data_IF_977561765391
#
_entry.id   IF_977561765391
#
_cell.length_a   1.000
_cell.length_b   1.000
_cell.length_c   1.000
_cell.angle_alpha   90.00
_cell.angle_beta   90.00
_cell.angle_gamma   90.00
#
_symmetry.space_group_name_H-M   'P 1'
#
loop_
_entity.id
_entity.type
_entity.pdbx_description
1 polymer ?
#
# COMPACT_ATOMS: atom_id res chain seq x y z
N UNK A 1 6.32 -68.67 43.99
CA UNK A 1 5.56 -68.03 42.76
C UNK A 1 4.69 -67.29 42.59
N UNK A 2 4.32 -66.86 43.41
CA UNK A 2 3.20 -65.43 43.59
C UNK A 2 3.80 -64.26 43.48
N UNK A 3 5.23 -64.41 44.15
CA UNK A 3 5.60 -62.84 44.24
C UNK A 3 6.48 -62.44 42.80
N UNK A 4 6.59 -63.26 41.93
CA UNK A 4 7.31 -63.49 40.38
C UNK A 4 6.08 -62.89 39.09
N UNK A 5 4.96 -63.12 39.78
CA UNK A 5 3.40 -63.16 38.81
C UNK A 5 3.07 -61.66 39.06
N UNK A 6 3.34 -60.80 40.49
CA UNK A 6 2.99 -59.88 40.25
C UNK A 6 3.47 -58.66 40.17
N UNK A 7 5.26 -58.80 40.07
CA UNK A 7 6.33 -58.17 39.19
C UNK A 7 6.66 -57.76 37.69
N UNK A 8 5.61 -59.02 37.37
CA UNK A 8 5.21 -59.32 35.69
C UNK A 8 4.22 -58.17 34.96
N UNK A 9 3.01 -58.39 36.52
CA UNK A 9 2.02 -57.85 35.46
C UNK A 9 1.97 -56.09 35.96
N UNK A 10 2.93 -55.51 37.25
CA UNK A 10 3.59 -54.45 37.29
C UNK A 10 4.30 -53.66 36.13
N UNK A 11 5.33 -54.79 35.62
CA UNK A 11 6.29 -54.31 34.75
C UNK A 11 5.04 -53.97 33.03
N UNK A 12 4.50 -54.88 32.88
CA UNK A 12 3.68 -55.04 31.48
C UNK A 12 2.37 -54.10 31.67
N UNK A 13 2.14 -53.52 32.65
CA UNK A 13 1.50 -52.15 32.99
C UNK A 13 1.88 -50.96 32.87
N UNK A 14 3.07 -50.66 33.32
CA UNK A 14 3.92 -49.72 32.96
C UNK A 14 4.30 -49.62 31.94
N UNK A 15 4.89 -50.37 31.19
CA UNK A 15 5.12 -50.41 29.59
C UNK A 15 3.74 -50.10 28.84
N UNK A 16 2.64 -50.29 29.26
CA UNK A 16 1.43 -50.58 28.47
C UNK A 16 0.71 -48.64 28.62
N UNK A 17 1.01 -48.08 30.36
CA UNK A 17 0.99 -46.74 30.45
C UNK A 17 1.75 -45.71 28.95
N UNK A 18 3.17 -46.37 29.43
CA UNK A 18 3.96 -45.23 28.50
C UNK A 18 3.44 -45.30 27.02
N UNK A 19 3.40 -46.50 26.36
CA UNK A 19 2.88 -46.16 25.76
C UNK A 19 1.48 -45.95 24.96
N UNK A 20 0.69 -45.27 25.93
CA UNK A 20 -0.50 -44.71 26.07
C UNK A 20 -0.68 -43.13 26.26
N UNK A 21 0.59 -43.03 26.85
CA UNK A 21 1.14 -41.10 26.62
C UNK A 21 2.05 -40.95 25.41
N UNK A 22 2.49 -41.68 24.68
CA UNK A 22 2.92 -41.71 23.45
C UNK A 22 2.14 -40.86 22.15
N UNK A 23 0.28 -40.44 22.66
CA UNK A 23 -0.08 -39.89 21.74
C UNK A 23 0.63 -38.67 21.09
N UNK A 24 0.96 -39.10 19.13
CA UNK A 24 1.39 -38.37 18.50
C UNK A 24 0.50 -37.14 18.46
N UNK A 25 1.26 -35.61 19.30
CA UNK A 25 1.13 -34.76 18.63
C UNK A 25 1.43 -34.34 17.46
N UNK A 26 0.61 -34.81 16.36
CA UNK A 26 0.83 -34.54 15.14
C UNK A 26 1.31 -33.26 15.19
N UNK A 27 1.93 -32.40 15.39
CA UNK A 27 1.63 -30.87 14.70
C UNK A 27 1.81 -31.28 13.53
N UNK A 28 0.39 -31.00 13.11
CA UNK A 28 -0.50 -30.41 11.67
C UNK A 28 0.55 -29.26 11.26
N UNK A 29 1.41 -29.56 10.67
CA UNK A 29 2.42 -28.78 9.63
C UNK A 29 1.75 -28.28 8.40
N UNK A 30 0.81 -27.73 9.24
CA UNK A 30 -0.27 -27.36 8.04
C UNK A 30 0.49 -27.10 6.91
N UNK A 31 0.83 -27.52 5.44
CA UNK A 31 1.17 -27.07 4.69
C UNK A 31 0.90 -25.85 4.30
N UNK A 32 1.84 -24.74 3.97
CA UNK A 32 1.40 -23.39 3.57
C UNK A 32 0.83 -23.70 2.74
N UNK A 33 -0.27 -22.67 2.37
CA UNK A 33 -1.34 -22.72 0.97
C UNK A 33 0.01 -22.58 -0.06
N UNK A 34 -0.47 -23.34 -1.32
CA UNK A 34 0.10 -23.13 -2.81
C UNK A 34 -0.07 -21.87 -3.22
N UNK A 35 -0.76 -21.00 -2.81
CA UNK A 35 -0.58 -19.60 -3.60
C UNK A 35 -0.56 -18.59 -1.83
N UNK A 36 0.09 -17.48 -2.09
CA UNK A 36 -0.04 -16.39 -1.37
C UNK A 36 -1.24 -15.85 -0.86
N UNK A 37 -2.00 -15.98 0.58
CA UNK A 37 -3.19 -15.29 0.89
C UNK A 37 -2.94 -14.11 0.19
N UNK A 38 -4.46 -13.30 -0.79
CA UNK A 38 -3.97 -12.18 -0.41
C UNK A 38 -5.26 -11.28 0.49
N UNK A 39 -4.49 -10.46 0.92
CA UNK A 39 -5.78 -9.73 1.27
C UNK A 39 -6.80 -8.73 0.65
N UNK A 40 -7.65 -8.31 0.29
CA UNK A 40 -8.34 -7.05 -0.19
C UNK A 40 -9.00 -6.01 0.43
N UNK A 41 -8.14 -5.11 0.96
CA UNK A 41 -9.12 -4.05 2.35
C UNK A 41 -9.67 -3.28 1.44
N UNK A 42 -11.39 -2.72 1.83
CA UNK A 42 -12.19 -1.96 1.28
C UNK A 42 -12.40 -1.06 2.04
N UNK A 43 -12.17 0.20 2.32
CA UNK A 43 -12.19 1.48 3.21
C UNK A 43 -13.23 2.17 2.68
N UNK A 44 -14.71 1.45 1.99
CA UNK A 44 -16.22 2.35 1.35
C UNK A 44 -17.01 2.72 2.14
N UNK A 45 -17.10 2.69 3.37
CA UNK A 45 -18.36 4.22 3.75
C UNK A 45 -18.36 5.87 3.42
N UNK A 46 -17.72 5.82 2.41
CA UNK A 46 -17.80 6.88 1.69
C UNK A 46 -18.39 7.48 0.30
N UNK A 47 -17.76 8.04 -0.18
CA UNK A 47 -18.67 8.26 -1.86
C UNK A 47 -18.15 7.44 -2.68
N UNK A 48 -17.28 6.20 -2.20
CA UNK A 48 -16.42 4.53 -3.40
C UNK A 48 -17.96 3.45 -2.70
N UNK A 49 -18.70 3.91 -2.09
CA UNK A 49 -19.91 2.99 -1.77
C UNK A 49 -20.31 1.85 -2.51
N UNK A 50 -20.63 2.82 -4.06
CA UNK A 50 -21.14 2.35 -4.81
C UNK A 50 -20.28 1.01 -5.78
N UNK A 51 -18.93 1.24 -5.50
CA UNK A 51 -17.86 0.10 -6.19
C UNK A 51 -17.58 -1.13 -5.97
N UNK A 52 -18.40 -1.24 -4.76
CA UNK A 52 -18.31 -2.54 -3.85
C UNK A 52 -18.95 -3.65 -4.50
N UNK A 53 -20.00 -3.85 -4.99
CA UNK A 53 -20.99 -4.70 -6.17
C UNK A 53 -20.29 -4.55 -7.13
N UNK A 54 -19.72 -3.72 -7.89
CA UNK A 54 -18.55 -4.19 -9.35
C UNK A 54 -17.35 -4.31 -9.22
N UNK A 55 -16.57 -4.36 -8.07
CA UNK A 55 -15.80 -4.66 -7.20
C UNK A 55 -15.42 -6.43 -6.88
N UNK A 56 -16.37 -6.59 -6.18
CA UNK A 56 -17.29 -8.08 -5.86
C UNK A 56 -17.19 -9.00 -7.12
N UNK A 57 -17.43 -8.10 -8.20
CA UNK A 57 -18.17 -9.37 -9.03
C UNK A 57 -16.60 -9.57 -9.90
N UNK A 58 -15.97 -8.44 -9.93
CA UNK A 58 -14.75 -8.75 -10.74
C UNK A 58 -13.80 -9.62 -10.28
N UNK A 59 -13.40 -9.53 -8.57
CA UNK A 59 -13.32 -10.16 -7.94
C UNK A 59 -13.27 -12.09 -8.31
N UNK A 60 -14.72 -12.26 -8.00
CA UNK A 60 -15.35 -13.90 -8.39
C UNK A 60 -15.12 -13.53 -9.55
N UNK A 61 -14.83 -12.91 -10.48
CA UNK A 61 -14.47 -13.57 -12.06
C UNK A 61 -13.20 -14.03 -12.23
N UNK A 62 -12.22 -13.33 -11.31
CA UNK A 62 -10.35 -13.42 -11.21
C UNK A 62 -10.39 -14.57 -9.75
N UNK A 63 -11.24 -15.35 -9.33
CA UNK A 63 -10.75 -16.02 -8.30
C UNK A 63 -10.89 -17.34 -9.07
N UNK A 64 -9.56 -18.16 -8.57
CA UNK A 64 -9.27 -19.29 -8.93
C UNK A 64 -9.25 -20.41 -7.98
N UNK A 65 -9.60 -22.20 -8.26
CA UNK A 65 -9.26 -22.92 -7.30
C UNK A 65 -7.99 -22.99 -7.13
N UNK A 66 -7.94 -23.06 -5.43
CA UNK A 66 -6.15 -23.02 -4.34
C UNK A 66 -5.76 -21.35 -3.78
N UNK A 67 -6.38 -20.30 -4.77
CA UNK A 67 -6.76 -18.93 -3.83
C UNK A 67 -7.09 -18.92 -2.99
N UNK A 68 -6.64 -18.15 -2.18
CA UNK A 68 -6.50 -17.71 -0.27
C UNK A 68 -6.74 -15.95 -0.60
N UNK A 69 -8.28 -15.76 -1.36
CA UNK A 69 -8.94 -14.39 -1.33
C UNK A 69 -9.32 -14.26 0.24
N UNK A 70 -9.15 -13.13 0.55
CA UNK A 70 -9.70 -12.45 2.06
C UNK A 70 -10.35 -11.51 1.67
N UNK A 71 -11.69 -10.93 1.82
CA UNK A 71 -11.77 -9.53 1.74
C UNK A 71 -12.83 -8.83 2.73
N UNK A 72 -12.14 -7.83 2.86
CA UNK A 72 -13.09 -6.94 4.00
C UNK A 72 -13.16 -6.31 3.57
N UNK A 73 -14.68 -5.58 3.27
CA UNK A 73 -15.60 -4.36 3.17
C UNK A 73 -16.55 -4.10 4.05
N UNK A 74 -16.57 -2.29 3.87
CA UNK A 74 -17.02 -1.90 4.62
C UNK A 74 -18.42 -1.18 3.79
N UNK A 75 -19.42 -1.73 4.48
CA UNK A 75 -20.58 -0.99 3.27
C UNK A 75 -21.82 -0.57 4.17
N UNK A 76 -22.86 0.09 3.80
CA UNK A 76 -23.95 0.30 4.55
C UNK A 76 -24.64 -0.64 5.31
N UNK A 77 -24.69 -1.91 4.53
CA UNK A 77 -25.45 -2.77 5.67
C UNK A 77 -24.08 -3.26 6.54
N UNK A 78 -23.00 -2.62 6.63
CA UNK A 78 -21.86 -2.80 8.32
C UNK A 78 -20.76 -3.63 7.38
N UNK A 79 -19.17 -3.80 8.03
CA UNK A 79 -18.53 -3.84 7.51
C UNK A 79 -18.21 -5.77 8.07
N UNK A 80 -18.05 -6.47 7.13
CA UNK A 80 -17.20 -7.46 7.32
C UNK A 80 -16.36 -7.82 6.46
N UNK A 81 -15.43 -9.71 7.38
CA UNK A 81 -14.61 -10.03 6.53
C UNK A 81 -15.05 -11.47 6.01
N UNK A 82 -15.25 -11.45 4.33
CA UNK A 82 -14.77 -13.03 4.26
C UNK A 82 -14.23 -13.41 3.45
N UNK A 83 -13.96 -14.73 3.16
CA UNK A 83 -13.34 -15.76 2.47
C UNK A 83 -13.80 -16.28 1.11
N UNK A 84 -12.98 -16.02 0.40
CA UNK A 84 -13.55 -16.35 -1.37
C UNK A 84 -13.89 -17.84 -1.25
N UNK A 85 -14.47 -18.49 -2.10
CA UNK A 85 -14.73 -19.72 -2.32
C UNK A 85 -15.58 -19.74 -3.28
N UNK A 86 -15.21 -21.74 -3.80
CA UNK A 86 -16.41 -22.15 -4.93
C UNK A 86 -17.48 -22.72 -4.13
N UNK A 87 -18.61 -22.81 -4.75
CA UNK A 87 -19.71 -23.39 -4.42
C UNK A 87 -20.27 -23.81 -5.66
N UNK A 88 -21.64 -24.72 -5.33
CA UNK A 88 -22.47 -25.32 -6.77
C UNK A 88 -23.01 -24.23 -7.71
N UNK A 89 -23.31 -23.21 -6.86
CA UNK A 89 -23.86 -22.04 -8.27
C UNK A 89 -22.51 -21.23 -8.49
N UNK A 90 -21.57 -21.62 -8.14
CA UNK A 90 -20.26 -20.88 -8.84
C UNK A 90 -19.28 -19.99 -7.37
N UNK A 91 -18.60 -18.97 -7.63
CA UNK A 91 -17.95 -18.13 -6.86
C UNK A 91 -18.54 -17.45 -5.51
N UNK A 92 -18.73 -17.28 -4.39
CA UNK A 92 -18.92 -16.90 -3.62
C UNK A 92 -18.14 -15.79 -2.36
N UNK A 93 -18.51 -14.94 -1.82
CA UNK A 93 -17.59 -14.63 -0.82
C UNK A 93 -18.44 -14.88 0.52
N UNK A 94 -17.99 -16.18 1.44
CA UNK A 94 -18.68 -16.48 2.42
C UNK A 94 -18.07 -15.31 3.64
N UNK A 95 -19.10 -14.86 4.46
CA UNK A 95 -18.45 -13.80 5.46
C UNK A 95 -18.03 -14.58 6.29
N UNK A 96 -16.93 -14.64 7.02
CA UNK A 96 -16.63 -15.59 8.37
C UNK A 96 -16.54 -14.55 9.43
N UNK A 97 -16.44 -13.19 9.57
CA UNK A 97 -16.85 -12.14 10.76
C UNK A 97 -17.47 -10.91 10.34
N UNK A 98 -18.30 -10.70 11.25
CA UNK A 98 -19.11 -9.10 10.81
C UNK A 98 -18.56 -9.10 11.89
N UNK A 99 -18.70 -7.40 11.77
CA UNK A 99 -18.21 -6.01 12.52
C UNK A 99 -19.10 -5.09 13.35
N UNK A 100 -20.31 -4.68 11.77
CA UNK A 100 -21.22 -4.47 12.17
C UNK A 100 -20.80 -2.75 11.83
N UNK A 101 -21.30 -1.57 12.24
CA UNK A 101 -21.25 -0.14 12.18
C UNK A 101 -19.34 -0.29 12.65
N UNK A 102 -18.81 0.13 12.03
CA UNK A 102 -17.39 0.73 12.79
C UNK A 102 -16.22 1.45 11.66
N UNK A 103 -15.44 1.96 11.98
CA UNK A 103 -14.47 3.09 11.12
C UNK A 103 -13.55 1.98 10.46
N UNK A 104 -13.87 1.83 9.65
CA UNK A 104 -12.93 1.50 8.25
C UNK A 104 -10.98 2.35 8.00
N UNK A 105 -11.34 3.09 8.35
CA UNK A 105 -10.61 4.23 8.49
C UNK A 105 -10.13 4.38 9.63
N UNK A 106 -9.34 3.35 10.35
CA UNK A 106 -8.98 2.99 11.34
C UNK A 106 -7.67 2.27 11.59
N UNK A 107 -6.75 2.80 11.95
CA UNK A 107 -5.50 2.04 12.09
C UNK A 107 -5.70 0.65 13.02
N UNK A 108 -6.80 0.67 14.12
CA UNK A 108 -7.29 -0.47 15.09
C UNK A 108 -7.93 -2.20 14.48
N UNK A 109 -8.86 -0.96 13.25
CA UNK A 109 -9.61 -2.05 12.90
C UNK A 109 -8.93 -2.49 11.53
N UNK A 110 -8.09 -1.75 10.51
CA UNK A 110 -7.13 -2.77 9.51
C UNK A 110 -6.25 -3.88 10.54
N UNK A 111 -5.01 -3.19 11.60
CA UNK A 111 -4.75 -4.43 12.07
C UNK A 111 -5.32 -5.72 13.01
N UNK A 112 -6.82 -5.50 13.32
CA UNK A 112 -7.54 -6.41 13.70
C UNK A 112 -8.09 -7.24 12.68
N UNK A 113 -7.90 -6.74 11.34
CA UNK A 113 -8.61 -7.65 10.35
C UNK A 113 -7.52 -8.35 9.60
N UNK A 114 -6.15 -7.71 10.07
CA UNK A 114 -5.12 -8.48 9.15
C UNK A 114 -4.66 -9.45 10.33
N UNK A 115 -4.89 -9.44 11.57
CA UNK A 115 -4.60 -10.64 12.56
C UNK A 115 -5.14 -11.59 11.97
N UNK A 116 -6.87 -11.44 12.34
CA UNK A 116 -7.61 -12.26 12.21
C UNK A 116 -7.49 -13.64 10.82
N UNK A 117 -6.59 -12.02 9.74
CA UNK A 117 -6.58 -13.12 8.64
C UNK A 117 -5.25 -13.89 9.24
N UNK A 118 -4.39 -13.53 9.67
CA UNK A 118 -3.23 -14.31 9.85
C UNK A 118 -3.69 -14.92 10.57
N UNK A 119 -4.05 -15.46 11.84
CA UNK A 119 -4.86 -16.49 12.39
C UNK A 119 -5.47 -17.52 12.04
N UNK A 120 -6.40 -17.47 10.75
CA UNK A 120 -7.30 -17.82 10.15
C UNK A 120 -6.63 -18.93 9.16
N UNK A 121 -5.80 -18.21 8.26
CA UNK A 121 -4.79 -19.11 7.04
C UNK A 121 -3.20 -18.74 7.34
N UNK A 122 -2.69 -19.53 8.62
CA UNK A 122 -1.46 -19.32 8.48
C UNK A 122 -0.31 -19.59 7.05
N UNK A 123 0.33 -18.33 7.04
CA UNK A 123 0.98 -18.59 5.57
C UNK A 123 2.49 -17.73 5.90
N UNK A 124 3.84 -18.09 5.32
CA UNK A 124 5.08 -17.36 5.47
C UNK A 124 4.88 -16.76 4.35
N UNK A 125 4.05 -15.57 4.14
CA UNK A 125 3.93 -14.46 2.93
C UNK A 125 2.62 -14.09 2.68
N UNK A 126 2.11 -13.00 3.13
CA UNK A 126 0.60 -12.20 2.45
C UNK A 126 0.61 -10.98 1.44
N UNK A 127 0.50 -10.66 0.80
CA UNK A 127 -0.28 -9.72 0.17
C UNK A 127 -1.44 -8.55 0.77
N UNK A 128 -1.69 -7.82 0.45
CA UNK A 128 -1.95 -6.70 1.09
C UNK A 128 -2.50 -6.18 -0.41
N UNK A 129 -4.07 -6.06 -0.60
CA UNK A 129 -5.07 -4.83 -1.88
C UNK A 129 -5.19 -3.85 -1.18
N UNK A 130 -4.97 -3.08 -1.35
CA UNK A 130 -5.59 -1.40 -0.14
C UNK A 130 -6.52 -0.35 -1.00
N UNK A 131 -7.35 -0.82 -0.96
CA UNK A 131 -8.76 0.29 -1.74
C UNK A 131 -9.54 1.00 -1.00
N UNK A 132 -9.19 2.65 -1.17
CA UNK A 132 -9.56 3.49 -0.55
C UNK A 132 -9.59 4.97 -1.76
N UNK A 133 -9.69 5.84 -0.65
CA UNK A 133 -9.71 7.07 -0.92
C UNK A 133 -7.99 7.71 -0.19
N UNK A 134 -6.79 8.19 -0.97
CA UNK A 134 -5.83 8.59 0.32
C UNK A 134 -5.22 10.31 -0.95
N UNK A 135 -4.17 10.48 0.34
CA UNK A 135 -3.48 11.61 -0.10
C UNK A 135 -1.96 11.66 0.18
N UNK A 136 -1.47 10.22 0.00
CA UNK A 136 -0.28 10.01 1.06
C UNK A 136 -0.29 10.50 2.20
N UNK A 137 1.28 11.47 2.50
CA UNK A 137 1.36 11.62 3.58
C UNK A 137 0.82 12.48 4.29
N UNK A 138 -0.40 13.42 3.43
CA UNK A 138 -0.97 14.40 3.89
C UNK A 138 -1.44 14.18 5.66
N UNK A 139 -1.53 14.79 6.10
CA UNK A 139 -2.55 15.02 7.57
C UNK A 139 -3.95 15.01 6.97
N UNK A 140 -4.66 14.06 7.59
CA UNK A 140 -6.20 14.27 7.60
C UNK A 140 -6.42 15.39 7.96
N UNK A 141 -7.30 15.97 6.93
CA UNK A 141 -8.38 17.30 6.93
C UNK A 141 -7.78 18.29 5.76
N UNK A 142 -6.22 17.89 5.25
CA UNK A 142 -5.74 19.15 4.31
C UNK A 142 -6.12 19.28 3.35
N UNK A 143 -6.94 18.61 2.61
CA UNK A 143 -7.53 18.55 1.31
C UNK A 143 -8.92 18.80 2.05
N UNK A 144 -9.84 20.23 1.41
CA UNK A 144 -10.88 20.75 1.34
C UNK A 144 -12.09 19.88 0.64
N UNK A 145 -11.72 18.98 0.87
CA UNK A 145 -13.26 17.85 -0.30
C UNK A 145 -14.33 17.81 0.20
N UNK A 146 -15.40 18.37 -0.58
CA UNK A 146 -16.66 18.16 -0.31
C UNK A 146 -16.91 16.39 0.53
N UNK A 147 -16.38 15.63 -0.32
CA UNK A 147 -16.74 14.24 0.67
C UNK A 147 -15.59 14.01 1.65
N UNK A 148 -14.71 14.80 2.51
CA UNK A 148 -14.18 14.92 3.27
C UNK A 148 -12.69 14.72 2.88
N UNK A 149 -11.46 14.93 3.45
CA UNK A 149 -9.96 14.96 3.32
C UNK A 149 -9.64 13.85 3.34
N UNK A 150 -8.22 13.23 3.18
CA UNK A 150 -8.08 12.10 3.41
C UNK A 150 -5.99 11.57 3.05
N UNK A 151 -5.97 10.83 4.50
CA UNK A 151 -4.37 10.52 4.51
C UNK A 151 -4.30 9.22 4.04
N UNK A 152 -4.46 8.16 4.37
CA UNK A 152 -4.55 6.56 3.77
C UNK A 152 -5.86 6.02 4.36
N UNK A 153 -7.32 5.99 3.80
CA UNK A 153 -8.39 5.19 3.36
C UNK A 153 -9.40 7.02 4.20
N UNK A 154 -10.62 6.57 3.97
CA UNK A 154 -11.57 7.75 4.28
C UNK A 154 -12.88 6.69 4.76
N UNK A 155 -13.59 7.50 5.97
CA UNK A 155 -14.63 6.90 6.15
C UNK A 155 -15.42 7.65 7.10
N UNK A 156 -16.59 8.13 6.76
CA UNK A 156 -17.43 9.27 7.20
C UNK A 156 -16.69 10.19 7.43
N UNK A 157 -15.55 10.85 7.52
CA UNK A 157 -14.98 11.96 7.13
C UNK A 157 -14.03 11.61 8.24
N UNK A 158 -13.76 10.73 8.51
CA UNK A 158 -12.40 9.83 9.80
C UNK A 158 -11.21 9.54 8.44
N UNK A 159 -9.72 9.43 8.78
CA UNK A 159 -8.96 9.34 8.15
C UNK A 159 -7.81 8.49 8.51
N UNK A 160 -7.10 7.47 8.24
CA UNK A 160 -5.94 6.89 8.87
C UNK A 160 -4.62 7.65 8.61
N UNK A 161 -4.00 8.13 9.46
CA UNK A 161 -2.83 8.79 9.28
C UNK A 161 -1.59 8.02 9.09
N UNK A 162 -0.79 8.57 8.19
CA UNK A 162 0.53 7.66 7.89
C UNK A 162 1.30 6.51 8.91
N UNK A 163 1.46 7.23 10.00
CA UNK A 163 2.10 6.39 11.03
C UNK A 163 1.18 5.82 11.71
N UNK A 164 0.07 5.78 11.61
CA UNK A 164 -1.57 4.63 12.41
C UNK A 164 -1.35 3.58 11.57
N UNK A 165 -1.84 3.89 9.82
CA UNK A 165 -1.64 2.83 8.86
C UNK A 165 -0.43 1.78 9.42
N UNK A 166 0.95 2.69 9.08
CA UNK A 166 2.42 1.74 9.13
C UNK A 166 2.37 0.84 10.62
N UNK A 167 2.28 1.43 11.47
CA UNK A 167 1.79 0.62 13.12
C UNK A 167 0.56 -0.48 12.53
N UNK A 168 -0.49 -0.36 11.71
CA UNK A 168 -1.34 -0.76 11.91
C UNK A 168 -0.93 -2.51 11.21
N UNK A 169 0.11 -2.59 10.49
CA UNK A 169 0.46 -3.43 9.77
C UNK A 169 1.06 -4.43 10.80
N UNK A 170 1.05 -5.79 11.15
CA UNK A 170 1.26 -6.47 12.07
C UNK A 170 2.80 -6.62 12.61
N UNK A 171 3.18 -6.89 13.55
CA UNK A 171 4.55 -7.02 13.97
C UNK A 171 4.80 -8.22 13.81
N UNK A 172 5.76 -8.89 12.70
CA UNK A 172 6.02 -10.74 12.55
C UNK A 172 4.86 -11.36 11.96
N UNK A 173 3.91 -10.25 11.27
CA UNK A 173 3.33 -10.85 10.03
C UNK A 173 4.00 -10.98 8.93
N UNK A 174 4.05 -11.67 8.10
CA UNK A 174 5.33 -11.84 7.17
C UNK A 174 4.35 -11.35 5.59
N UNK A 175 4.68 -10.33 5.64
CA UNK A 175 3.80 -9.26 4.55
C UNK A 175 4.73 -8.78 3.49
N UNK A 176 4.86 -9.65 2.32
CA UNK A 176 5.89 -9.68 1.18
C UNK A 176 5.44 -8.27 0.25
N UNK A 177 4.19 -7.57 0.30
CA UNK A 177 4.46 -6.37 -0.36
C UNK A 177 2.20 -5.61 0.24
N UNK A 178 2.79 -4.48 -0.28
CA UNK A 178 1.19 -3.80 -0.08
C UNK A 178 1.35 -2.81 -1.53
N UNK A 179 -0.27 -3.45 -2.25
CA UNK A 179 -0.56 -2.65 -3.37
C UNK A 179 -1.64 -1.31 -3.21
N UNK A 180 -1.54 -0.20 -3.46
CA UNK A 180 -2.44 0.92 -2.94
C UNK A 180 -3.08 1.16 -4.20
N UNK A 181 -4.24 0.81 -4.24
CA UNK A 181 -5.38 1.42 -5.09
C UNK A 181 -5.86 2.90 -4.49
N UNK A 182 -5.30 3.53 -4.44
CA UNK A 182 -5.39 4.54 -3.61
C UNK A 182 -4.81 5.56 -4.61
N UNK A 183 -5.19 6.92 -4.40
CA UNK A 183 -4.18 8.18 -5.21
C UNK A 183 -3.05 8.83 -3.89
N UNK A 184 -2.01 9.40 -4.92
CA UNK A 184 -1.11 9.98 -4.17
C UNK A 184 -0.05 9.11 -3.46
N UNK A 185 0.11 7.42 -3.14
CA UNK A 185 0.72 6.80 -2.36
C UNK A 185 1.91 6.62 -2.76
N UNK A 186 2.54 7.04 -3.89
CA UNK A 186 3.88 6.82 -4.18
C UNK A 186 5.14 7.97 -3.71
N UNK A 187 4.57 8.67 -2.28
CA UNK A 187 5.56 9.48 -1.86
C UNK A 187 6.75 9.07 -1.14
N UNK A 188 7.88 9.93 -1.06
CA UNK A 188 9.30 9.33 -0.46
C UNK A 188 9.22 8.85 1.22
N UNK A 189 7.93 10.30 1.77
CA UNK A 189 7.09 9.87 2.81
C UNK A 189 6.70 8.96 3.44
N UNK A 190 6.10 8.28 2.59
CA UNK A 190 5.18 7.24 2.80
C UNK A 190 6.08 5.48 2.86
N UNK A 191 6.83 5.87 1.37
CA UNK A 191 7.68 4.49 1.55
C UNK A 191 9.02 4.75 2.53
N UNK A 192 9.43 5.83 3.19
CA UNK A 192 10.35 5.49 4.51
C UNK A 192 9.74 5.13 5.59
N UNK A 193 8.40 5.54 5.97
CA UNK A 193 7.46 5.06 6.93
C UNK A 193 7.04 3.73 6.90
N UNK A 194 7.32 3.46 5.57
CA UNK A 194 6.74 1.57 5.69
C UNK A 194 8.04 0.88 5.30
N UNK A 195 9.25 1.21 5.81
CA UNK A 195 10.10 0.30 5.73
C UNK A 195 9.93 -0.44 6.80
N UNK A 196 10.88 -1.63 7.11
CA UNK A 196 10.54 -2.69 8.30
C UNK A 196 8.85 -2.75 7.88
N UNK A 197 7.78 -2.63 7.84
CA UNK A 197 6.89 -3.20 7.38
C UNK A 197 6.50 -4.23 6.22
N UNK A 198 6.76 -3.56 5.22
CA UNK A 198 6.19 -4.56 3.85
C UNK A 198 7.96 -4.04 3.01
N UNK A 199 8.56 -5.06 2.48
CA UNK A 199 9.18 -4.89 1.44
C UNK A 199 8.92 -4.37 0.25
N UNK A 200 8.24 -4.47 -0.19
CA UNK A 200 7.39 -4.34 -1.66
C UNK A 200 6.17 -3.09 -1.49
N UNK A 201 5.93 -2.19 -2.11
CA UNK A 201 5.02 -1.24 -2.30
C UNK A 201 4.73 -1.28 -3.94
N UNK A 202 3.49 -0.85 -4.22
CA UNK A 202 3.25 -0.86 -5.70
C UNK A 202 2.03 0.38 -5.91
N UNK A 203 2.42 1.70 -6.08
CA UNK A 203 1.75 2.82 -5.75
C UNK A 203 1.35 3.87 -6.89
N UNK A 204 0.78 4.39 -6.87
CA UNK A 204 0.31 6.04 -7.74
C UNK A 204 1.32 7.30 -7.26
N UNK A 205 1.88 7.80 -8.01
CA UNK A 205 2.53 9.50 -7.91
C UNK A 205 1.51 10.02 -8.01
N UNK A 206 0.41 9.85 -8.49
CA UNK A 206 -1.28 10.93 -9.01
C UNK A 206 -1.98 10.07 -8.55
N UNK A 207 -3.43 10.86 -8.72
CA UNK A 207 -4.53 9.91 -8.66
C UNK A 207 -4.91 8.98 -8.91
N UNK A 208 -5.48 7.91 -8.95
CA UNK A 208 -5.71 6.63 -9.55
C UNK A 208 -6.98 6.50 -9.67
N UNK A 209 -7.38 7.17 -11.28
CA UNK A 209 -8.46 7.24 -12.12
C UNK A 209 -9.42 6.24 -11.73
N UNK A 210 -10.64 5.98 -12.23
CA UNK A 210 -11.52 5.26 -12.17
C UNK A 210 -11.73 4.70 -13.23
N UNK A 211 -11.81 3.26 -13.54
CA UNK A 211 -12.42 2.48 -12.58
C UNK A 211 -10.87 1.95 -11.86
N UNK A 212 -9.82 2.68 -12.29
CA UNK A 212 -8.68 1.81 -10.93
C UNK A 212 -8.08 0.33 -11.32
N UNK A 213 -7.63 -0.50 -10.65
CA UNK A 213 -7.33 -1.43 -10.62
C UNK A 213 -8.62 -2.76 -10.92
N UNK A 214 -10.11 -2.29 -10.94
CA UNK A 214 -10.95 -3.41 -11.00
C UNK A 214 -10.86 -4.15 -12.26
N UNK A 215 -10.54 -3.66 -13.57
CA UNK A 215 -10.76 -4.32 -15.08
C UNK A 215 -9.39 -5.49 -14.96
N UNK A 216 -8.14 -5.31 -14.00
CA UNK A 216 -7.33 -6.34 -13.50
C UNK A 216 -7.70 -7.36 -12.57
N UNK A 217 -8.88 -7.16 -11.87
CA UNK A 217 -9.39 -8.22 -10.91
C UNK A 217 -9.90 -9.49 -11.60
N UNK A 218 -9.87 -9.54 -12.33
CA UNK A 218 -10.55 -10.76 -13.23
C UNK A 218 -9.33 -11.30 -14.24
N UNK A 219 -8.42 -11.14 -14.28
CA UNK A 219 -6.84 -11.22 -14.96
C UNK A 219 -5.54 -11.54 -13.95
N UNK A 220 -5.38 -10.61 -13.13
CA UNK A 220 -4.74 -10.39 -12.65
C UNK A 220 -4.64 -10.91 -10.69
N UNK A 221 -5.29 -11.20 -10.58
CA UNK A 221 -5.48 -11.46 -9.00
C UNK A 221 -4.44 -13.00 -9.17
N UNK A 222 -4.51 -13.73 -10.18
CA UNK A 222 -3.73 -15.25 -10.03
C UNK A 222 -2.65 -14.57 -9.73
N UNK A 223 -1.55 -13.40 -10.54
CA UNK A 223 -0.32 -13.20 -10.41
C UNK A 223 -0.05 -12.73 -9.16
N UNK A 224 -1.14 -12.18 -8.32
CA UNK A 224 -0.80 -11.47 -6.86
C UNK A 224 -0.81 -12.36 -6.20
N UNK A 225 -1.42 -13.84 -6.58
CA UNK A 225 -1.79 -15.21 -5.13
C UNK A 225 0.04 -15.87 -5.67
N UNK A 226 0.41 -15.67 -6.81
CA UNK A 226 1.66 -16.58 -7.27
C UNK A 226 2.84 -16.60 -6.51
N UNK A 227 3.15 -17.48 -6.02
CA UNK A 227 4.73 -18.05 -5.07
C UNK A 227 6.07 -18.63 -6.10
N UNK A 228 6.17 -18.86 -7.26
CA UNK A 228 6.81 -19.62 -8.20
C UNK A 228 7.83 -18.38 -8.53
N UNK A 229 6.99 -17.23 -8.60
CA UNK A 229 8.29 -15.60 -8.89
C UNK A 229 8.76 -15.31 -7.68
N UNK A 230 9.61 -14.35 -8.11
CA UNK A 230 9.96 -13.04 -7.01
C UNK A 230 8.69 -12.50 -6.88
N UNK A 231 8.52 -11.32 -5.79
CA UNK A 231 7.29 -10.55 -5.22
C UNK A 231 7.49 -9.65 -6.61
N UNK A 232 8.86 -8.72 -6.66
CA UNK A 232 9.41 -7.24 -7.70
C UNK A 232 8.24 -7.81 -8.98
N UNK A 233 8.90 -9.55 -9.68
CA UNK A 233 8.35 -9.48 -11.00
C UNK A 233 7.14 -9.54 -11.03
N UNK A 234 6.45 -9.76 -9.97
CA UNK A 234 4.65 -10.39 -9.83
C UNK A 234 4.20 -8.99 -9.89
N UNK A 235 4.73 -8.62 -9.09
CA UNK A 235 4.25 -6.81 -8.77
C UNK A 235 4.22 -5.89 -10.30
N UNK A 236 5.56 -5.87 -10.97
CA UNK A 236 5.98 -5.57 -11.70
C UNK A 236 5.31 -5.99 -13.44
N UNK A 237 4.48 -7.29 -13.49
CA UNK A 237 3.91 -7.86 -14.24
C UNK A 237 2.44 -7.75 -13.76
N UNK A 238 1.83 -7.14 -12.82
CA UNK A 238 0.71 -6.86 -12.37
C UNK A 238 0.64 -5.44 -12.86
N UNK A 239 1.26 -4.45 -12.47
CA UNK A 239 1.28 -2.66 -13.14
C UNK A 239 1.93 -2.61 -14.63
N UNK A 240 2.26 -3.59 -15.23
CA UNK A 240 2.59 -3.56 -16.61
C UNK A 240 1.16 -4.24 -17.41
N UNK A 241 0.64 -4.93 -16.91
CA UNK A 241 -0.97 -4.88 -17.39
C UNK A 241 -2.10 -3.54 -17.02
N UNK A 242 -1.86 -3.34 -16.17
CA UNK A 242 -2.34 -1.81 -15.38
C UNK A 242 -2.47 -0.57 -16.60
N UNK A 243 -0.66 -0.36 -16.63
CA UNK A 243 -0.43 0.23 -17.84
C UNK A 243 -1.01 -0.16 -19.36
N UNK A 244 -0.71 -1.29 -19.66
CA UNK A 244 -1.15 -1.70 -20.92
C UNK A 244 -2.83 -1.83 -20.95
N UNK A 245 -3.58 -1.58 -19.84
CA UNK A 245 -4.83 -1.48 -20.00
C UNK A 245 -5.49 0.31 -20.44
N UNK A 246 -4.87 1.09 -19.25
CA UNK A 246 -5.00 2.30 -19.44
C UNK A 246 -4.57 2.97 -20.79
N UNK A 247 -3.17 2.47 -21.60
CA UNK A 247 -2.97 3.08 -22.70
C UNK A 247 -3.94 2.73 -23.77
N UNK A 248 -4.76 1.44 -23.73
CA UNK A 248 -6.19 1.11 -24.06
C UNK A 248 -7.31 2.22 -24.13
N UNK A 249 -7.58 2.87 -22.98
CA UNK A 249 -8.45 4.04 -22.84
C UNK A 249 -8.29 5.12 -23.93
N UNK A 250 -9.04 5.94 -24.06
CA UNK A 250 -9.05 7.23 -24.64
C UNK A 250 -9.60 8.36 -23.97
N UNK A 251 -9.42 9.74 -24.25
CA UNK A 251 -9.19 10.71 -23.91
C UNK A 251 -8.56 11.12 -22.31
N UNK A 252 -9.58 11.40 -21.48
CA UNK A 252 -8.82 11.84 -19.96
C UNK A 252 -8.78 10.87 -19.31
N UNK A 253 -9.56 9.54 -19.48
CA UNK A 253 -9.12 8.08 -18.73
C UNK A 253 -7.94 7.58 -19.11
N UNK A 254 -7.15 7.38 -20.34
CA UNK A 254 -5.93 7.00 -20.69
C UNK A 254 -4.83 8.21 -19.69
N UNK A 255 -4.57 8.24 -18.16
CA UNK A 255 -3.95 8.58 -17.37
C UNK A 255 -3.69 7.89 -16.19
N UNK A 256 -2.42 7.36 -16.17
CA UNK A 256 -2.27 6.87 -14.71
C UNK A 256 -0.29 6.67 -14.62
N UNK A 257 -0.02 6.80 -13.31
CA UNK A 257 1.26 7.00 -12.57
C UNK A 257 1.31 5.24 -12.04
N UNK A 258 2.84 4.33 -11.98
CA UNK A 258 2.16 3.29 -11.25
C UNK A 258 4.14 3.04 -10.42
N UNK A 259 4.16 3.14 -9.74
CA UNK A 259 6.07 2.89 -9.44
C UNK A 259 6.29 1.60 -8.40
N UNK A 260 7.01 1.12 -8.66
CA UNK A 260 7.09 -0.10 -7.64
C UNK A 260 8.35 0.01 -7.00
N UNK A 261 8.29 -0.06 -5.33
CA UNK A 261 9.38 0.60 -4.79
C UNK A 261 9.93 -0.53 -3.96
N UNK A 262 11.22 -0.51 -3.43
CA UNK A 262 11.28 -1.56 -2.79
C UNK A 262 11.98 -0.50 -1.25
N UNK A 263 11.05 -0.96 0.09
CA UNK A 263 11.19 -0.01 1.00
C UNK A 263 12.07 0.13 1.79
N UNK A 264 13.33 -1.42 1.88
CA UNK A 264 14.42 -1.62 2.63
C UNK A 264 15.48 -0.73 1.78
N UNK A 265 15.27 0.06 0.67
CA UNK A 265 16.45 0.79 -0.08
C UNK A 265 15.99 2.11 0.62
N UNK A 266 15.13 2.72 1.32
CA UNK A 266 14.33 3.97 1.17
C UNK A 266 15.42 4.85 2.32
N UNK A 267 15.94 4.15 3.04
CA UNK A 267 16.89 5.22 4.50
C UNK A 267 18.47 5.50 3.50
N UNK A 268 18.59 4.12 2.26
CA UNK A 268 19.81 4.80 1.62
C UNK A 268 19.90 6.02 0.60
N UNK A 269 18.58 5.96 0.16
CA UNK A 269 17.77 7.20 -0.58
C UNK A 269 17.48 8.42 -0.11
N UNK A 270 17.29 8.49 1.39
CA UNK A 270 17.03 9.31 2.13
C UNK A 270 19.24 9.76 2.40
N UNK A 271 19.70 9.70 3.01
CA UNK A 271 20.85 9.75 3.09
C UNK A 271 21.21 10.15 1.42
N UNK A 272 21.05 9.47 0.45
CA UNK A 272 21.86 10.06 -1.01
C UNK A 272 20.99 11.42 -1.13
N UNK A 273 20.04 11.68 -0.90
CA UNK A 273 19.27 13.28 -0.99
C UNK A 273 19.15 14.21 -0.14
N UNK A 274 20.06 13.69 1.04
CA UNK A 274 20.51 14.69 2.18
C UNK A 274 21.80 15.21 1.77
N UNK A 275 22.95 14.25 1.30
CA UNK A 275 24.00 14.66 0.48
C UNK A 275 23.99 15.50 -0.61
N UNK A 276 23.54 14.92 -1.68
CA UNK A 276 23.09 15.82 -2.86
C UNK A 276 22.61 17.36 -2.64
N UNK A 277 21.45 17.09 -1.87
CA UNK A 277 21.16 18.92 -1.88
C UNK A 277 21.43 19.22 -0.29
N UNK A 278 22.83 18.64 -0.26
CA UNK A 278 22.93 19.43 1.08
C UNK A 278 21.74 19.61 2.31
N UNK A 279 21.08 18.37 2.80
CA UNK A 279 20.00 18.79 3.22
C UNK A 279 18.90 19.97 2.84
N UNK A 280 17.59 19.74 3.30
CA UNK A 280 16.97 20.74 3.69
C UNK A 280 17.10 21.83 4.47
N UNK A 281 18.49 22.70 3.94
CA UNK A 281 18.45 23.95 4.60
C UNK A 281 17.23 25.11 5.27
N UNK A 282 17.10 24.54 7.01
CA UNK A 282 16.42 25.94 7.22
C UNK A 282 16.20 27.70 6.93
N UNK A 283 17.01 27.51 5.91
CA UNK A 283 17.55 29.05 5.59
C UNK A 283 15.76 29.53 4.98
N UNK A 284 15.62 30.98 6.28
CA UNK A 284 14.68 31.68 5.35
C UNK A 284 14.69 32.13 3.97
N UNK A 285 14.33 31.30 3.23
CA UNK A 285 13.67 32.03 1.86
C UNK A 285 13.28 30.67 0.88
N UNK A 286 14.01 29.58 1.49
CA UNK A 286 14.17 28.28 0.54
C UNK A 286 12.33 28.08 0.81
N UNK A 287 11.12 29.03 1.01
CA UNK A 287 9.60 27.50 1.01
C UNK A 287 9.26 28.42 0.05
N UNK A 288 10.21 27.81 -1.21
CA UNK A 288 9.55 28.16 -2.51
C UNK A 288 10.03 27.29 -3.31
N UNK A 289 9.31 25.85 -3.90
CA UNK A 289 9.65 24.84 -4.20
C UNK A 289 10.29 25.67 -6.04
N UNK A 290 11.56 24.90 -6.94
CA UNK A 290 12.09 25.84 -8.14
C UNK A 290 11.25 25.69 -8.94
N UNK A 291 10.85 26.77 -9.69
CA UNK A 291 9.96 26.87 -11.16
C UNK A 291 10.16 26.15 -11.79
N UNK A 292 8.74 25.41 -12.11
CA UNK A 292 8.66 24.06 -13.30
C UNK A 292 9.03 23.16 -13.07
N UNK A 293 8.56 22.53 -11.64
CA UNK A 293 9.14 21.02 -11.25
C UNK A 293 7.37 20.43 -11.57
N UNK A 294 7.75 18.97 -11.81
CA UNK A 294 6.74 18.51 -12.40
C UNK A 294 6.19 17.84 -10.94
N UNK A 295 4.66 18.41 -11.32
CA UNK A 295 4.09 17.63 -9.63
C UNK A 295 2.84 17.14 -10.19
N UNK A 296 2.14 16.02 -9.60
CA UNK A 296 1.30 14.75 -9.47
C UNK A 296 0.21 14.93 -8.79
N UNK A 297 -0.28 16.28 -8.11
CA UNK A 297 -1.36 16.73 -7.49
C UNK A 297 -2.08 17.64 -8.69
N UNK A 298 -3.73 18.36 -8.08
CA UNK A 298 -4.34 18.88 -9.36
C UNK A 298 -4.40 20.13 -8.51
N UNK A 299 -3.29 21.18 -8.02
CA UNK A 299 -3.85 22.08 -7.60
C UNK A 299 -4.89 23.27 -7.53
N UNK A 300 -5.76 23.33 -6.77
CA UNK A 300 -7.09 24.12 -6.94
C UNK A 300 -8.27 23.09 -7.68
N UNK A 301 -7.90 22.00 -7.76
CA UNK A 301 -9.27 20.94 -8.85
C UNK A 301 -10.33 20.65 -7.60
N UNK A 302 -10.22 20.80 -6.52
CA UNK A 302 -11.07 20.31 -4.80
C UNK A 302 -11.55 21.45 -4.47
N UNK A 303 -10.93 22.90 -4.63
CA UNK A 303 -11.64 24.01 -3.96
C UNK A 303 -10.40 24.50 -3.18
N UNK A 304 -9.25 23.64 -2.82
CA UNK A 304 -8.08 23.51 -1.98
C UNK A 304 -7.62 25.25 -2.03
N UNK A 305 -7.45 25.99 -1.21
CA UNK A 305 -6.53 27.38 -1.24
C UNK A 305 -5.51 27.42 -0.15
N UNK A 306 -4.89 27.91 -0.14
CA UNK A 306 -3.60 28.44 -1.83
C UNK A 306 -4.07 27.25 -2.84
N UNK A 307 -4.25 27.35 -3.78
CA UNK A 307 -3.91 26.31 -5.18
C UNK A 307 -2.42 26.14 -5.41
N UNK A 308 -2.09 25.32 -4.60
CA UNK A 308 -0.40 25.40 -4.90
C UNK A 308 -0.51 23.94 -4.70
N UNK A 309 1.19 23.08 -5.57
CA UNK A 309 1.47 21.93 -5.59
C UNK A 309 1.97 21.29 -4.66
N UNK A 310 1.65 20.14 -4.16
CA UNK A 310 2.14 19.40 -2.60
C UNK A 310 2.86 17.97 -2.53
N UNK A 311 3.14 17.64 -4.58
CA UNK A 311 3.35 16.14 -4.90
C UNK A 311 4.15 16.89 -5.82
N UNK A 312 5.70 16.98 -5.72
CA UNK A 312 6.99 17.27 -6.48
C UNK A 312 7.93 15.92 -6.90
N UNK A 313 8.17 16.08 -8.29
CA UNK A 313 9.03 14.75 -8.67
C UNK A 313 10.02 14.81 -8.14
N UNK A 314 10.58 13.54 -7.23
CA UNK A 314 11.95 13.87 -6.72
C UNK A 314 13.08 14.07 -7.60
N UNK A 315 13.50 12.99 -8.31
CA UNK A 315 14.75 13.52 -9.27
C UNK A 315 14.48 14.83 -9.76
N UNK A 316 13.73 15.43 -10.16
CA UNK A 316 13.02 16.93 -10.98
C UNK A 316 13.60 17.95 -9.63
N UNK A 317 13.18 17.78 -8.47
CA UNK A 317 13.63 18.38 -7.54
C UNK A 317 14.72 18.33 -6.75
N UNK A 318 15.94 17.10 -6.66
CA UNK A 318 17.09 16.96 -6.11
C UNK A 318 18.18 17.75 -7.68
N UNK A 319 17.45 17.55 -9.06
CA UNK A 319 18.60 18.32 -10.03
C UNK A 319 18.05 19.68 -9.84
N UNK A 320 16.99 20.08 -9.10
CA UNK A 320 16.73 21.39 -9.52
C UNK A 320 17.62 22.47 -8.34
N UNK A 321 17.67 21.22 -7.01
CA UNK A 321 18.56 21.60 -5.81
C UNK A 321 19.56 21.31 -5.79
N UNK A 322 20.58 20.52 -6.84
CA UNK A 322 21.92 19.78 -6.88
C UNK A 322 22.79 20.83 -6.02
N UNK A 323 23.34 20.24 -4.97
CA UNK A 323 24.09 21.39 -4.06
C UNK A 323 25.86 20.75 -4.30
N UNK A 324 25.91 19.53 -4.86
CA UNK A 324 26.98 18.55 -4.69
C UNK A 324 27.02 17.75 -6.05
N UNK A 325 27.86 17.61 -6.91
CA UNK A 325 27.80 17.56 -8.03
C UNK A 325 28.46 15.82 -8.02
N UNK A 326 29.34 15.37 -7.10
CA UNK A 326 30.43 13.75 -6.96
C UNK A 326 28.95 13.74 -6.44
N UNK A 327 28.35 14.00 -5.57
CA UNK A 327 26.86 13.09 -4.91
C UNK A 327 25.70 12.58 -5.88
N UNK A 328 25.83 12.96 -6.64
CA UNK A 328 25.26 12.78 -7.90
C UNK A 328 24.58 11.46 -8.75
N UNK A 329 25.93 11.11 -8.62
CA UNK A 329 25.79 9.41 -8.76
C UNK A 329 25.26 8.68 -8.16
N UNK A 330 25.39 8.67 -6.65
CA UNK A 330 25.54 8.12 -5.76
C UNK A 330 23.82 7.84 -5.67
N UNK A 331 23.28 9.41 -5.86
CA UNK A 331 22.02 9.60 -5.52
C UNK A 331 21.01 9.03 -6.73
N UNK A 332 21.63 8.55 -7.85
CA UNK A 332 21.04 7.96 -9.12
C UNK A 332 20.77 6.36 -8.97
N UNK A 333 21.82 5.98 -7.94
CA UNK A 333 22.09 4.50 -8.03
C UNK A 333 21.18 4.36 -6.65
N UNK A 334 20.63 5.41 -5.72
CA UNK A 334 20.11 4.69 -4.51
C UNK A 334 18.76 4.79 -4.96
N UNK A 335 18.31 5.62 -6.00
CA UNK A 335 16.92 6.13 -6.64
C UNK A 335 16.94 4.59 -7.49
N UNK A 336 17.52 4.10 -8.21
CA UNK A 336 17.10 2.93 -9.03
C UNK A 336 17.29 1.48 -8.09
N UNK A 337 18.07 1.77 -6.74
CA UNK A 337 17.81 0.36 -5.78
C UNK A 337 16.48 0.91 -5.51
N UNK A 338 16.13 1.98 -4.86
CA UNK A 338 14.19 2.26 -4.56
C UNK A 338 13.66 2.30 -5.24
N UNK A 339 13.55 2.41 -6.70
CA UNK A 339 12.53 2.52 -7.63
C UNK A 339 12.97 1.09 -8.88
N UNK A 340 12.49 0.15 -8.43
CA UNK A 340 12.54 -1.14 -9.56
C UNK A 340 12.11 -0.95 -10.74
N UNK A 341 10.74 -0.74 -10.81
CA UNK A 341 10.16 -0.49 -11.84
C UNK A 341 8.95 0.79 -11.89
N UNK A 342 8.59 1.49 -12.61
CA UNK A 342 8.22 2.49 -13.22
C UNK A 342 7.20 2.69 -14.48
N UNK A 343 6.21 3.39 -14.39
CA UNK A 343 5.55 3.42 -15.77
C UNK A 343 4.53 5.07 -15.65
N UNK A 344 4.40 5.62 -16.78
CA UNK A 344 3.33 6.40 -17.02
C UNK A 344 3.01 6.89 -18.25
N UNK A 345 1.88 7.37 -18.26
CA UNK A 345 0.82 7.85 -19.68
C UNK A 345 1.51 9.19 -19.75
N UNK A 346 1.76 9.93 -20.86
CA UNK A 346 2.33 11.54 -21.24
C UNK A 346 1.58 12.12 -20.60
N UNK A 347 0.05 12.17 -20.34
CA UNK A 347 -0.67 13.53 -19.56
C UNK A 347 -1.24 12.15 -18.87
N UNK A 348 -2.05 13.48 -17.57
CA UNK A 348 -2.73 12.88 -16.39
C UNK A 348 -4.16 13.87 -16.63
N UNK A 349 -5.70 13.47 -17.11
CA UNK A 349 -6.48 13.93 -16.72
C UNK A 349 -6.57 14.95 -17.50
N UNK A 350 -5.38 15.48 -18.67
CA UNK A 350 -5.30 16.55 -19.55
C UNK A 350 -5.62 16.04 -20.75
N UNK A 351 -5.85 17.30 -21.66
CA UNK A 351 -6.39 17.14 -23.51
C UNK A 351 -7.36 18.33 -23.64
N UNK A 352 -7.39 18.15 -25.19
CA UNK A 352 -8.17 19.20 -25.63
C UNK A 352 -9.41 18.99 -25.30
N UNK A 353 -10.24 20.09 -24.68
CA UNK A 353 -11.79 19.96 -24.21
C UNK A 353 -11.89 18.79 -23.18
N UNK A 354 -11.17 18.60 -22.22
CA UNK A 354 -11.02 17.86 -20.92
C UNK A 354 -11.39 19.06 -19.93
N UNK A 355 -12.67 18.38 -19.06
CA UNK A 355 -13.14 19.61 -18.20
C UNK A 355 -12.38 19.46 -16.54
N UNK A 356 -11.43 18.45 -16.57
CA UNK A 356 -10.22 18.93 -15.79
C UNK A 356 -9.32 19.30 -15.91
N UNK A 357 -8.45 19.53 -14.41
CA UNK A 357 -7.34 20.53 -14.46
C UNK A 357 -6.57 19.45 -14.15
N UNK A 358 -5.82 18.61 -16.32
CA UNK A 358 -4.89 18.17 -16.05
C UNK A 358 -3.50 18.30 -15.94
N UNK A 359 -2.39 17.70 -16.42
CA UNK A 359 -0.87 18.13 -16.53
C UNK A 359 -0.58 17.13 -17.45
N UNK A 360 0.44 17.44 -18.35
CA UNK A 360 1.64 16.48 -18.86
C UNK A 360 2.78 15.88 -17.75
N UNK A 361 3.04 14.99 -18.02
CA UNK A 361 4.32 14.41 -17.61
C UNK A 361 5.25 14.14 -18.11
N UNK A 362 6.49 14.91 -18.06
CA UNK A 362 7.54 15.09 -18.51
C UNK A 362 8.70 14.14 -17.72
N UNK A 363 8.02 14.16 -16.41
CA UNK A 363 8.98 13.29 -15.99
C UNK A 363 8.48 12.50 -14.59
N UNK A 364 8.70 11.22 -14.39
CA UNK A 364 8.51 10.52 -13.35
C UNK A 364 9.38 9.86 -12.78
N UNK A 365 9.83 9.94 -11.93
CA UNK A 365 11.13 8.95 -11.33
C UNK A 365 10.77 8.10 -10.34
N UNK A 366 9.34 7.95 -10.19
CA UNK A 366 8.51 6.88 -9.79
C UNK A 366 8.11 7.64 -8.14
N UNK A 367 9.09 8.17 -7.67
CA UNK A 367 8.53 8.79 -5.97
C UNK A 367 8.72 10.41 -6.33
N UNK A 368 7.25 10.75 -5.41
CA UNK A 368 7.21 12.17 -4.88
C UNK A 368 8.01 12.77 -3.38
N UNK A 369 7.47 13.80 -3.44
CA UNK A 369 8.41 14.13 -2.07
C UNK A 369 6.86 15.84 -2.37
N UNK A 370 7.36 16.42 -0.91
CA UNK A 370 6.73 17.58 -0.99
C UNK A 370 7.83 18.20 -0.44
N UNK A 371 7.80 19.30 -0.74
CA UNK A 371 8.87 20.72 -0.83
C UNK A 371 8.07 21.89 0.34
N UNK A 372 8.40 21.97 1.43
CA UNK A 372 7.98 23.43 1.92
C UNK A 372 7.39 24.56 1.32
N UNK A 373 6.72 25.23 1.76
CA UNK A 373 6.13 26.51 0.78
C UNK A 373 5.29 27.70 2.14
N UNK A 374 6.04 28.48 1.90
CA UNK A 374 5.58 30.07 2.81
C UNK A 374 3.94 29.73 2.87
N UNK A 375 3.17 29.84 1.83
CA UNK A 375 1.70 29.56 1.46
C UNK A 375 1.24 28.46 2.91
N UNK A 376 2.12 27.26 3.29
CA UNK A 376 1.68 26.60 4.04
C UNK A 376 2.36 25.97 5.67
N UNK A 377 2.15 26.72 6.26
CA UNK A 377 2.92 26.78 7.52
C UNK A 377 2.98 25.37 8.62
N UNK A 378 1.54 25.58 8.82
CA UNK A 378 0.85 24.51 8.78
C UNK A 378 1.03 23.76 8.82
N UNK A 379 1.05 22.55 7.45
CA UNK A 379 1.76 21.69 7.53
C UNK A 379 3.40 21.58 7.05
N UNK A 380 4.15 22.79 6.75
CA UNK A 380 5.64 22.71 6.96
C UNK A 380 5.71 22.14 8.26
N UNK A 381 5.10 22.81 9.58
CA UNK A 381 5.13 22.33 10.62
C UNK A 381 5.05 20.34 11.19
N UNK A 382 3.73 19.83 9.91
CA UNK A 382 3.63 18.71 10.11
C UNK A 382 4.97 17.57 9.70
N UNK A 383 5.03 18.48 8.21
CA UNK A 383 6.13 17.50 7.72
C UNK A 383 7.67 17.55 8.08
N UNK A 384 7.68 18.13 9.10
CA UNK A 384 8.90 18.46 9.62
C UNK A 384 9.10 17.43 10.84
N UNK A 385 7.77 16.86 11.03
CA UNK A 385 7.89 15.64 11.94
C UNK A 385 7.78 14.53 11.10
N UNK A 386 8.16 14.35 9.86
CA UNK A 386 8.11 12.88 8.68
C UNK A 386 9.32 12.36 9.15
N UNK A 387 9.47 11.03 9.52
CA UNK A 387 11.14 10.53 9.14
C UNK A 387 11.60 10.80 7.67
N UNK A 388 10.78 10.98 6.29
CA UNK A 388 11.37 11.60 5.71
C UNK A 388 12.30 12.74 5.71
N UNK A 389 11.13 14.04 6.33
CA UNK A 389 12.32 15.60 6.97
C UNK A 389 13.52 14.93 7.65
N UNK A 390 13.02 14.46 8.52
CA UNK A 390 14.37 13.93 9.72
C UNK A 390 15.51 13.20 8.83
N UNK A 391 15.07 12.36 8.33
CA UNK A 391 16.33 11.89 7.66
C UNK A 391 17.11 12.80 6.36
N UNK A 392 16.56 13.06 5.78
CA UNK A 392 17.15 14.44 4.49
C UNK A 392 17.51 15.41 5.11
N UNK A 393 17.00 16.33 6.36
CA UNK A 393 17.93 17.67 7.11
C UNK A 393 19.15 17.34 7.33
N UNK A 394 19.68 18.53 6.91
CA UNK A 394 21.36 18.53 7.60
C UNK A 394 20.90 18.78 8.98
N UNK A 395 22.46 18.18 9.96
CA UNK A 395 22.05 18.40 11.26
C UNK A 395 22.85 19.42 11.53
N UNK A 396 22.47 20.30 12.32
CA UNK A 396 22.58 21.47 12.62
C UNK A 396 23.70 21.13 13.72
N UNK A 397 24.45 21.23 13.95
CA UNK A 397 25.71 21.07 15.35
C UNK A 397 26.04 22.47 15.97
#
# INVERSE_FOLDING_TARGET
MKKSLISAVTQALAVLCVALLGGCTKELTETPPSRRPLVVYMALDNDLRGEFSSRLAALRAGWRPGMELWVYADTPEGASLGRMDSTPEGVALHTVERYGEENSASGATLERVLRTVWRLCPSDGYGLLFFSHATGWLPAGTLGHPSGSRSVGSDHGSEIELESFSAALPEGMPLDYVVFECCLMAGAEVMLELQGRTPWVLASSAEVVAPGFRPLYESGLEVLTERTRPVPELLAAFGQSYMSHVEGLSGEYRSATLSLIRTSSMPALAEAVRRVTRGFADEEGRDTPPAGLQHFDRPGAYGDRPAAARFYDLEAYVEACLADPDAEAAFRGALADAVVWRDATERFLGGDGSPYKGFDIGRHSGLTLYVPRGEFPALNETYRRTAWWQATREEVY
#
